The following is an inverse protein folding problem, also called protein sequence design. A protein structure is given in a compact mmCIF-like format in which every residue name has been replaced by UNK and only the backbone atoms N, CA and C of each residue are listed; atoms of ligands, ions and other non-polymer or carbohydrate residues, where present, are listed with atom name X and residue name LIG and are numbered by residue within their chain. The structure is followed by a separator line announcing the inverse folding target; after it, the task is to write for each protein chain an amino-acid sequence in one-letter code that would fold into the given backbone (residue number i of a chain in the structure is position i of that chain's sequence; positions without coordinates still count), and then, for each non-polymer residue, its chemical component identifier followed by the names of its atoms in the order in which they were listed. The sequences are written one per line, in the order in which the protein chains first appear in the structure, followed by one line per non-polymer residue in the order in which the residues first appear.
data_IF_286454048432
#
_entry.id   IF_286454048432
#
_cell.length_a   1.000
_cell.length_b   1.000
_cell.length_c   1.000
_cell.angle_alpha   90.00
_cell.angle_beta   90.00
_cell.angle_gamma   90.00
#
_symmetry.space_group_name_H-M   'P 1'
#
loop_
_entity.id
_entity.type
_entity.pdbx_description
1 polymer ?
#
# COMPACT_ATOMS: atom_id res chain seq x y z
N UNK A 1 -44.87 21.80 -20.34
CA UNK A 1 -43.52 21.14 -20.03
C UNK A 1 -44.30 20.55 -18.73
N UNK A 2 -43.92 19.37 -18.74
CA UNK A 2 -43.72 18.65 -17.67
C UNK A 2 -43.41 19.05 -16.65
N UNK A 3 -43.70 18.71 -15.34
CA UNK A 3 -43.21 19.11 -13.76
C UNK A 3 -42.01 18.12 -14.19
N UNK A 4 -40.80 18.92 -13.80
CA UNK A 4 -39.57 17.61 -13.49
C UNK A 4 -40.09 16.79 -12.47
N UNK A 5 -39.86 15.37 -13.06
CA UNK A 5 -40.26 14.24 -12.06
C UNK A 5 -38.89 14.68 -10.66
N UNK A 6 -39.39 14.36 -9.40
CA UNK A 6 -38.98 14.45 -8.19
C UNK A 6 -38.72 13.31 -7.56
N UNK A 7 -37.81 12.96 -8.97
CA UNK A 7 -37.17 11.18 -8.27
C UNK A 7 -35.64 11.65 -7.97
N UNK A 8 -35.18 12.55 -7.98
CA UNK A 8 -33.67 13.09 -7.79
C UNK A 8 -33.16 12.69 -6.23
N UNK A 9 -34.12 12.64 -5.21
CA UNK A 9 -33.86 12.81 -3.87
C UNK A 9 -34.04 14.01 -3.34
N UNK A 10 -34.26 14.14 -2.01
CA UNK A 10 -34.30 15.22 -1.01
C UNK A 10 -34.02 15.07 0.05
N UNK A 11 -33.37 16.69 1.05
CA UNK A 11 -33.03 16.29 2.03
C UNK A 11 -34.02 17.06 2.76
N UNK A 12 -34.10 16.28 3.94
CA UNK A 12 -35.24 16.91 5.25
C UNK A 12 -34.68 16.52 6.62
N UNK A 13 -35.37 17.51 7.46
CA UNK A 13 -35.10 17.34 8.94
C UNK A 13 -35.51 16.75 9.58
N UNK A 14 -35.47 15.73 10.85
CA UNK A 14 -36.74 15.22 11.14
C UNK A 14 -36.58 15.55 12.60
N UNK A 15 -38.18 15.79 13.21
CA UNK A 15 -38.15 16.22 14.21
C UNK A 15 -37.62 15.50 15.38
N UNK A 16 -37.17 16.74 16.23
CA UNK A 16 -36.00 16.51 17.19
C UNK A 16 -34.23 16.76 16.77
N UNK A 17 -34.35 16.25 15.60
CA UNK A 17 -32.56 16.20 14.85
C UNK A 17 -32.40 17.42 14.47
N UNK A 18 -31.01 18.16 15.12
CA UNK A 18 -30.37 18.82 14.11
C UNK A 18 -29.75 18.67 12.80
N UNK A 19 -29.36 17.14 12.25
CA UNK A 19 -28.67 16.81 11.60
C UNK A 19 -29.66 16.92 10.23
N UNK A 20 -29.26 17.04 9.12
CA UNK A 20 -29.86 16.78 7.83
C UNK A 20 -29.92 15.49 7.37
N UNK A 21 -31.22 14.93 6.98
CA UNK A 21 -31.57 13.29 6.46
C UNK A 21 -31.87 14.01 4.96
N UNK A 22 -30.80 12.77 3.85
CA UNK A 22 -31.07 12.71 2.73
C UNK A 22 -32.56 11.48 2.59
N UNK A 23 -33.20 11.74 1.42
CA UNK A 23 -33.82 10.51 1.14
C UNK A 23 -33.96 11.06 -0.59
N UNK A 24 -33.15 9.22 -0.75
CA UNK A 24 -33.06 9.32 -2.34
C UNK A 24 -33.84 7.47 -2.66
N UNK A 25 -34.01 7.40 -4.44
CA UNK A 25 -34.37 6.19 -4.60
C UNK A 25 -32.65 5.57 -5.31
N UNK A 26 -32.97 4.11 -4.45
CA UNK A 26 -31.85 3.37 -5.54
C UNK A 26 -32.23 2.92 -6.84
N UNK A 27 -31.44 2.10 -7.68
CA UNK A 27 -31.81 1.79 -9.00
C UNK A 27 -32.78 0.70 -8.58
N UNK A 28 -33.06 0.25 -7.95
CA UNK A 28 -33.83 -0.63 -7.69
C UNK A 28 -35.41 0.02 -7.65
N UNK A 29 -35.24 1.45 -7.51
CA UNK A 29 -36.38 2.13 -7.24
C UNK A 29 -36.99 2.13 -5.85
N UNK A 30 -36.06 1.27 -4.82
CA UNK A 30 -36.39 1.42 -3.47
C UNK A 30 -36.06 2.75 -2.79
N UNK A 31 -36.91 3.37 -1.87
CA UNK A 31 -36.68 4.35 -1.37
C UNK A 31 -35.40 4.29 -0.10
N UNK A 32 -34.77 5.20 -0.30
CA UNK A 32 -33.66 5.04 0.96
C UNK A 32 -33.91 6.47 1.60
N UNK A 33 -33.39 6.47 3.43
CA UNK A 33 -33.39 7.51 3.56
C UNK A 33 -31.81 7.28 4.64
N UNK A 34 -31.12 8.14 4.58
CA UNK A 34 -29.96 8.42 5.23
C UNK A 34 -29.79 9.63 6.07
N UNK A 35 -28.83 9.65 7.19
CA UNK A 35 -28.24 10.65 8.30
C UNK A 35 -27.46 11.41 7.13
N UNK A 36 -27.23 12.50 6.78
CA UNK A 36 -25.85 13.42 6.27
C UNK A 36 -24.84 13.15 7.42
N UNK A 37 -25.36 13.09 8.94
CA UNK A 37 -24.51 13.44 10.00
C UNK A 37 -23.89 15.40 10.31
N UNK A 38 -24.51 15.83 9.15
CA UNK A 38 -23.75 17.62 9.08
C UNK A 38 -25.44 18.33 9.41
N UNK A 39 -25.35 19.17 10.52
CA UNK A 39 -26.11 20.47 10.80
C UNK A 39 -26.05 21.63 9.48
N UNK A 40 -24.74 21.70 8.47
CA UNK A 40 -24.72 22.62 7.48
C UNK A 40 -26.03 22.37 6.09
N UNK A 41 -26.17 22.71 5.60
CA UNK A 41 -27.12 22.99 4.30
C UNK A 41 -26.57 22.45 2.67
N UNK A 42 -25.33 23.14 3.02
CA UNK A 42 -24.63 22.96 1.92
C UNK A 42 -23.72 21.66 1.88
N UNK A 43 -22.95 21.41 2.87
CA UNK A 43 -22.12 19.83 2.70
C UNK A 43 -23.51 18.85 2.58
N UNK A 44 -24.59 19.42 3.46
CA UNK A 44 -26.25 17.91 3.57
C UNK A 44 -26.08 17.75 1.58
N UNK A 45 -26.29 18.92 0.91
CA UNK A 45 -26.61 18.86 -0.19
C UNK A 45 -25.27 18.31 -1.42
N UNK A 46 -24.45 18.35 -0.74
CA UNK A 46 -22.63 17.48 -1.56
C UNK A 46 -23.04 16.32 -0.93
N UNK A 47 -23.30 15.47 0.23
CA UNK A 47 -23.41 14.20 0.50
C UNK A 47 -24.77 13.58 -0.37
N UNK A 48 -25.63 14.24 -0.32
CA UNK A 48 -27.28 14.12 -1.64
C UNK A 48 -26.48 13.80 -3.08
N UNK A 49 -25.90 14.31 -3.17
CA UNK A 49 -25.19 14.77 -4.82
C UNK A 49 -24.15 13.38 -4.99
N UNK A 50 -23.08 13.36 -4.25
CA UNK A 50 -22.48 12.11 -4.26
C UNK A 50 -22.69 10.56 -4.04
N UNK A 51 -24.40 10.67 -3.42
CA UNK A 51 -25.00 9.31 -3.56
C UNK A 51 -25.63 8.99 -4.77
N UNK A 52 -26.23 10.25 -5.07
CA UNK A 52 -26.81 10.20 -6.38
C UNK A 52 -25.63 10.27 -7.52
N UNK A 53 -25.11 10.36 -7.63
CA UNK A 53 -23.77 10.11 -8.43
C UNK A 53 -23.17 8.74 -8.13
N UNK A 54 -23.53 8.12 -7.15
CA UNK A 54 -23.02 7.10 -6.99
C UNK A 54 -24.08 5.74 -7.73
N UNK A 55 -25.25 6.19 -7.19
CA UNK A 55 -26.21 5.18 -7.76
C UNK A 55 -26.26 5.32 -9.20
N UNK A 56 -26.14 6.08 -10.01
CA UNK A 56 -25.93 6.48 -11.58
C UNK A 56 -25.04 5.52 -11.92
N UNK A 57 -23.61 5.62 -10.89
CA UNK A 57 -22.80 5.07 -11.80
C UNK A 57 -22.60 3.64 -10.98
N UNK A 58 -23.29 2.89 -10.48
CA UNK A 58 -23.85 2.04 -9.87
C UNK A 58 -22.75 1.33 -9.08
N UNK A 59 -22.43 2.04 -8.12
CA UNK A 59 -21.38 1.94 -7.18
C UNK A 59 -22.18 2.27 -6.06
N UNK A 60 -22.97 2.71 -5.62
CA UNK A 60 -23.88 2.47 -4.07
C UNK A 60 -23.71 1.11 -3.35
N UNK A 61 -24.26 0.10 -3.92
CA UNK A 61 -23.90 -1.24 -3.08
C UNK A 61 -22.40 -1.49 -2.99
N UNK A 62 -21.50 -1.22 -3.29
CA UNK A 62 -20.08 -1.26 -2.97
C UNK A 62 -19.50 -0.12 -1.71
N UNK A 63 -20.21 0.63 -1.82
CA UNK A 63 -19.70 2.15 -0.80
C UNK A 63 -20.55 1.54 0.51
N UNK A 64 -22.13 1.55 0.57
CA UNK A 64 -22.41 0.68 1.55
C UNK A 64 -22.19 -0.14 2.23
N UNK A 65 -21.63 -1.31 1.49
CA UNK A 65 -20.53 -2.38 2.67
C UNK A 65 -19.26 -1.98 2.79
N UNK A 66 -19.03 -0.95 2.04
CA UNK A 66 -17.75 -0.61 2.82
C UNK A 66 -17.68 0.27 4.11
N UNK A 67 -18.66 0.86 4.32
CA UNK A 67 -19.34 1.78 5.16
C UNK A 67 -19.51 1.11 6.33
N UNK A 68 -19.47 -0.48 6.42
CA UNK A 68 -19.80 -0.93 7.80
C UNK A 68 -18.85 -2.13 7.53
N UNK A 69 -17.82 -2.26 6.85
CA UNK A 69 -16.72 -2.88 6.70
C UNK A 69 -15.88 -2.48 7.64
N UNK A 70 -15.44 -3.40 8.66
CA UNK A 70 -14.26 -3.22 9.57
C UNK A 70 -12.69 -3.02 8.91
N UNK A 71 -11.78 -2.11 9.69
CA UNK A 71 -9.97 -2.17 9.24
C UNK A 71 -9.68 -3.82 9.12
N UNK A 72 -9.87 -4.27 10.58
CA UNK A 72 -9.28 -5.53 10.30
C UNK A 72 -9.57 -6.41 9.43
N UNK A 73 -10.87 -6.56 9.37
CA UNK A 73 -11.40 -7.72 8.10
C UNK A 73 -11.52 -7.18 6.54
N UNK A 74 -11.16 -6.33 6.07
CA UNK A 74 -10.41 -5.28 5.04
C UNK A 74 -9.16 -6.38 4.79
N UNK A 75 -8.33 -5.61 5.29
CA UNK A 75 -6.92 -6.11 5.75
C UNK A 75 -6.61 -7.38 5.80
N UNK A 76 -7.50 -8.19 6.10
CA UNK A 76 -7.31 -9.96 5.84
C UNK A 76 -8.11 -10.31 4.07
N UNK A 77 -8.85 -10.06 4.46
CA UNK A 77 -9.35 -9.95 2.74
C UNK A 77 -8.45 -8.97 1.74
N UNK A 78 -7.80 -8.38 2.26
CA UNK A 78 -6.32 -7.72 0.78
C UNK A 78 -5.34 -8.61 1.04
N UNK A 79 -4.61 -9.02 2.49
CA UNK A 79 -3.77 -9.85 2.08
C UNK A 79 -3.99 -11.53 1.59
N UNK A 80 -5.26 -11.72 1.81
CA UNK A 80 -5.27 -13.43 0.59
C UNK A 80 -5.65 -12.77 -0.56
N UNK A 81 -6.26 -11.69 -0.75
CA UNK A 81 -6.55 -11.44 -2.51
C UNK A 81 -5.71 -10.33 -3.28
N UNK A 82 -5.12 -10.21 -3.17
CA UNK A 82 -4.01 -8.82 -3.56
C UNK A 82 -2.41 -8.58 -2.93
N UNK A 83 -2.17 -9.47 -1.86
CA UNK A 83 -0.62 -9.78 -1.60
C UNK A 83 -0.32 -10.84 -1.66
N UNK A 84 -0.96 -11.94 -1.13
CA UNK A 84 -0.51 -13.58 -1.31
C UNK A 84 0.27 -13.98 -2.26
N UNK A 85 0.97 -15.19 -2.44
CA UNK A 85 1.26 -15.30 -4.21
C UNK A 85 0.32 -15.77 -4.64
N UNK A 86 -0.50 -16.27 -6.16
CA UNK A 86 1.18 -15.51 -7.09
C UNK A 86 0.96 -13.75 -7.59
N UNK A 87 -0.04 -13.27 -6.55
CA UNK A 87 -0.39 -12.18 -6.93
C UNK A 87 0.43 -11.18 -6.47
N UNK A 88 1.85 -11.79 -5.61
CA UNK A 88 2.67 -10.74 -5.05
C UNK A 88 3.79 -11.63 -4.35
N UNK A 89 5.17 -11.63 -5.29
CA UNK A 89 6.22 -11.96 -4.42
C UNK A 89 5.78 -12.43 -2.90
N UNK A 90 6.15 -13.56 -2.53
CA UNK A 90 6.59 -14.46 -0.94
C UNK A 90 6.99 -13.08 -0.01
N UNK A 91 8.18 -12.32 -0.03
CA UNK A 91 8.59 -11.41 -0.14
C UNK A 91 7.74 -10.03 0.43
N UNK A 92 7.43 -9.86 -0.65
CA UNK A 92 6.69 -8.41 -0.29
C UNK A 92 5.22 -9.31 0.69
N UNK A 93 4.61 -9.98 0.18
CA UNK A 93 3.56 -10.58 0.90
C UNK A 93 4.10 -10.69 2.85
N UNK A 94 4.99 -11.23 2.91
CA UNK A 94 5.65 -10.87 4.16
C UNK A 94 5.76 -9.73 4.89
N UNK A 95 6.41 -8.73 4.29
CA UNK A 95 6.16 -7.11 4.06
C UNK A 95 4.85 -6.54 4.66
N UNK A 96 4.06 -6.90 3.79
CA UNK A 96 2.78 -6.42 4.00
C UNK A 96 2.15 -6.84 5.19
N UNK A 97 2.43 -8.45 5.55
CA UNK A 97 2.05 -8.41 7.11
C UNK A 97 2.65 -8.29 8.19
N UNK A 98 4.09 -7.77 7.95
CA UNK A 98 4.38 -7.03 8.96
C UNK A 98 3.89 -6.13 9.02
N UNK A 99 3.55 -5.01 8.18
CA UNK A 99 3.22 -3.67 8.42
C UNK A 99 1.83 -3.90 8.74
N UNK A 100 0.81 -4.43 8.43
CA UNK A 100 -0.56 -4.48 8.62
C UNK A 100 -1.10 -5.25 10.20
N UNK A 101 0.46 -5.82 10.90
CA UNK A 101 0.39 -6.24 12.00
C UNK A 101 0.50 -5.02 13.30
N UNK A 102 1.36 -4.11 12.61
CA UNK A 102 1.32 -2.73 13.24
C UNK A 102 0.62 -2.11 13.02
N UNK A 103 -0.26 -2.01 11.91
CA UNK A 103 -1.78 -1.30 11.65
C UNK A 103 -2.80 -1.33 12.87
N UNK A 104 -3.25 -2.44 12.47
CA UNK A 104 -3.94 -3.31 13.77
C UNK A 104 -4.18 -3.07 14.56
N UNK A 105 -3.21 -2.67 15.32
CA UNK A 105 -3.34 -2.57 16.62
C UNK A 105 -3.56 -1.26 16.71
N UNK A 106 -4.04 -0.47 16.01
CA UNK A 106 -4.75 1.06 15.82
C UNK A 106 -5.66 1.21 15.24
N UNK A 107 -5.99 0.67 14.33
CA UNK A 107 -6.91 0.68 13.20
C UNK A 107 -7.77 -0.45 13.47
N UNK A 108 -7.92 -1.26 14.08
CA UNK A 108 -8.79 -2.97 14.04
C UNK A 108 -10.20 -2.95 13.97
N UNK A 109 -10.42 -2.21 14.84
CA UNK A 109 -12.21 -2.35 14.99
C UNK A 109 -12.90 -0.98 14.08
N UNK A 110 -11.62 0.21 13.55
CA UNK A 110 -12.72 0.97 12.89
C UNK A 110 -12.89 0.74 11.82
N UNK A 111 -14.37 1.86 11.36
CA UNK A 111 -14.60 1.47 10.28
C UNK A 111 -13.89 2.16 8.95
N UNK A 112 -13.43 1.06 7.89
CA UNK A 112 -12.53 1.38 7.29
C UNK A 112 -13.10 3.06 6.41
N UNK A 113 -14.48 3.32 6.58
CA UNK A 113 -14.99 4.80 6.10
C UNK A 113 -14.48 5.56 6.84
N UNK A 114 -14.61 5.03 8.55
CA UNK A 114 -13.98 6.66 9.53
C UNK A 114 -12.63 6.85 9.43
N UNK A 115 -11.87 6.03 9.06
CA UNK A 115 -10.47 5.96 8.67
C UNK A 115 -9.95 7.79 8.22
N UNK A 116 -9.55 9.00 8.96
CA UNK A 116 -9.49 9.65 8.78
C UNK A 116 -7.55 9.73 8.66
N UNK A 117 -7.72 11.04 7.82
CA UNK A 117 -6.10 11.46 7.45
C UNK A 117 -5.29 11.96 8.50
N UNK A 118 -6.03 12.68 9.70
CA UNK A 118 -5.40 12.57 10.98
C UNK A 118 -5.36 11.67 11.99
N UNK A 119 -6.01 10.44 12.10
CA UNK A 119 -5.82 9.27 12.56
C UNK A 119 -4.51 8.61 11.72
N UNK A 120 -4.07 8.80 10.58
CA UNK A 120 -2.72 8.29 9.65
C UNK A 120 -1.87 9.00 10.41
N UNK A 121 -2.19 10.45 10.34
CA UNK A 121 -0.42 11.51 10.91
C UNK A 121 -0.59 10.87 12.14
N UNK A 122 -1.54 10.69 13.18
CA UNK A 122 -1.14 10.48 14.69
C UNK A 122 -0.71 9.40 14.84
N UNK A 123 -1.00 8.35 13.88
CA UNK A 123 -0.57 6.77 14.09
C UNK A 123 0.80 6.95 13.50
N UNK A 124 1.32 7.65 12.64
CA UNK A 124 2.95 7.81 11.90
C UNK A 124 3.49 8.59 13.20
N UNK A 125 3.31 9.53 14.20
CA UNK A 125 3.99 10.42 14.46
C UNK A 125 3.85 9.60 15.70
N UNK A 126 3.15 8.85 16.38
CA UNK A 126 3.37 7.47 17.73
C UNK A 126 4.08 6.83 17.00
N UNK A 127 3.82 6.26 16.20
CA UNK A 127 5.43 5.16 15.46
C UNK A 127 6.46 4.99 15.28
N UNK A 128 6.77 6.69 15.18
CA UNK A 128 8.09 7.13 15.20
C UNK A 128 9.16 7.27 16.08
N UNK A 129 8.13 7.65 17.25
CA UNK A 129 9.08 7.53 18.78
C UNK A 129 8.75 6.62 19.43
N UNK A 130 8.26 5.21 18.23
CA UNK A 130 8.40 3.55 19.16
C UNK A 130 9.54 3.26 18.97
N UNK A 131 10.27 2.53 19.91
CA UNK A 131 11.47 2.01 20.12
C UNK A 131 11.54 0.17 20.05
N UNK A 132 12.46 -0.26 18.93
CA UNK A 132 12.05 -1.42 18.22
C UNK A 132 12.83 -2.22 19.55
N UNK A 133 11.83 -3.42 19.56
CA UNK A 133 11.76 -4.73 20.39
C UNK A 133 12.46 -5.84 19.87
N UNK A 134 13.72 -5.83 20.32
CA UNK A 134 14.17 -7.26 19.45
C UNK A 134 14.62 -8.59 20.86
N UNK A 135 14.03 -9.33 20.09
CA UNK A 135 14.37 -10.88 21.06
C UNK A 135 15.69 -11.03 21.55
N UNK A 136 16.20 -10.83 22.58
CA UNK A 136 17.51 -11.57 23.04
C UNK A 136 17.50 -12.76 23.43
N UNK A 137 18.62 -13.53 24.00
CA UNK A 137 18.74 -14.81 24.91
C UNK A 137 18.41 -14.55 26.09
N UNK A 138 18.20 -13.09 26.31
CA UNK A 138 18.19 -13.17 28.37
C UNK A 138 16.64 -12.00 28.17
N UNK A 139 15.64 -11.80 27.12
CA UNK A 139 14.44 -11.38 27.19
C UNK A 139 14.48 -10.35 25.95
N UNK A 140 13.49 -9.95 25.94
CA UNK A 140 13.38 -8.73 24.91
C UNK A 140 14.18 -7.47 25.73
N UNK A 141 15.01 -6.67 24.32
CA UNK A 141 15.96 -5.68 25.03
C UNK A 141 15.13 -4.27 23.70
N UNK A 142 15.20 -3.24 24.67
CA UNK A 142 14.45 -2.13 23.72
C UNK A 142 15.64 -1.45 23.10
N UNK A 143 15.91 -1.41 21.51
CA UNK A 143 17.16 -0.76 21.02
C UNK A 143 16.47 0.54 20.36
N UNK A 144 17.35 1.33 19.60
CA UNK A 144 17.41 2.54 18.61
C UNK A 144 15.47 2.92 18.33
N UNK A 145 15.11 4.15 18.63
CA UNK A 145 14.07 4.25 18.24
C UNK A 145 13.97 3.54 16.36
N UNK A 146 12.67 3.26 16.26
CA UNK A 146 12.17 2.92 14.66
C UNK A 146 12.99 3.95 13.79
N UNK A 147 13.40 2.95 12.28
CA UNK A 147 13.64 4.03 11.34
C UNK A 147 12.45 4.32 11.05
N UNK A 148 12.64 5.92 10.59
CA UNK A 148 11.71 6.84 9.65
C UNK A 148 11.51 5.42 8.41
N UNK A 149 12.30 5.33 7.76
CA UNK A 149 12.33 4.26 6.79
C UNK A 149 11.20 2.93 6.66
N UNK A 150 11.40 2.65 8.05
CA UNK A 150 10.32 1.36 8.39
C UNK A 150 9.04 1.93 8.68
N UNK A 151 8.92 2.91 9.45
CA UNK A 151 7.62 3.10 9.40
C UNK A 151 6.60 3.72 8.09
N UNK A 152 7.82 4.93 7.01
CA UNK A 152 7.20 4.94 5.80
C UNK A 152 6.72 3.93 5.03
N UNK A 153 7.62 2.99 5.18
CA UNK A 153 7.27 1.51 4.58
C UNK A 153 5.44 0.70 4.77
N UNK A 154 5.04 1.25 6.61
CA UNK A 154 4.21 1.09 6.49
C UNK A 154 2.91 1.22 6.43
N UNK A 155 2.75 3.03 5.91
CA UNK A 155 2.11 3.77 5.51
C UNK A 155 2.18 3.38 4.15
N UNK A 156 3.41 3.33 3.43
CA UNK A 156 2.70 2.68 1.43
C UNK A 156 1.95 1.64 1.29
N UNK A 157 2.25 0.33 2.49
CA UNK A 157 1.48 -0.46 2.62
C UNK A 157 0.45 -0.13 2.89
N UNK A 158 -0.48 0.65 3.91
CA UNK A 158 -1.80 1.44 3.95
C UNK A 158 -2.29 2.22 2.91
N UNK A 159 -1.24 2.96 2.21
CA UNK A 159 -1.80 4.09 0.88
C UNK A 159 -2.14 2.74 0.05
N UNK A 160 -1.73 1.46 -0.10
CA UNK A 160 -2.14 0.49 -1.60
C UNK A 160 -3.22 -0.20 -1.26
N UNK A 161 -3.29 -0.69 0.39
CA UNK A 161 -4.18 -1.29 0.87
C UNK A 161 -5.63 -0.58 0.44
N UNK A 162 -5.85 0.71 1.13
CA UNK A 162 -6.69 1.67 0.56
C UNK A 162 -7.07 2.19 -0.69
N UNK A 163 -6.19 2.27 -1.44
CA UNK A 163 -6.07 2.47 -2.94
C UNK A 163 -7.01 1.76 -3.82
N UNK A 164 -6.62 -0.26 -3.36
CA UNK A 164 -7.64 -1.19 -3.46
C UNK A 164 -9.08 -1.33 -3.26
N UNK A 165 -9.60 -0.46 -1.77
CA UNK A 165 -10.30 -0.29 -1.28
C UNK A 165 -11.42 0.52 -2.34
N UNK A 166 -10.95 1.65 -2.78
CA UNK A 166 -10.96 2.78 -3.88
C UNK A 166 -11.57 1.96 -5.40
N UNK A 167 -10.35 1.40 -5.90
CA UNK A 167 -10.53 0.34 -6.49
C UNK A 167 -11.95 -0.09 -6.80
N UNK A 168 -12.19 -0.88 -5.40
CA UNK A 168 -13.64 -1.85 -5.10
C UNK A 168 -14.69 -0.98 -4.95
N UNK A 169 -14.29 0.62 -5.14
CA UNK A 169 -15.75 1.17 -4.36
C UNK A 169 -16.38 0.80 -3.25
N UNK A 170 -15.14 0.39 -1.79
CA UNK A 170 -15.61 0.14 -1.22
C UNK A 170 -15.48 2.03 -0.11
N UNK A 171 -14.19 2.26 -1.14
CA UNK A 171 -14.32 4.28 -0.39
C UNK A 171 -14.38 5.07 -1.66
N UNK A 172 -14.89 5.93 -1.10
CA UNK A 172 -15.00 7.31 -2.42
C UNK A 172 -13.51 7.91 -2.70
N UNK A 173 -12.65 8.38 -1.39
CA UNK A 173 -11.18 8.28 -1.53
C UNK A 173 -10.32 8.05 -0.56
N UNK A 174 -9.57 7.58 -1.03
CA UNK A 174 -8.03 7.54 -0.12
C UNK A 174 -7.89 8.46 0.85
N UNK A 175 -8.07 7.94 2.50
CA UNK A 175 -7.69 9.20 3.64
C UNK A 175 -6.05 9.24 3.24
N UNK A 176 -5.20 8.38 2.85
CA UNK A 176 -3.81 8.70 2.30
C UNK A 176 -3.01 9.68 1.58
N UNK A 177 -4.50 10.24 0.86
CA UNK A 177 -3.51 10.73 -0.28
C UNK A 177 -3.28 12.43 -0.08
N UNK A 178 -3.68 13.05 0.99
CA UNK A 178 -3.26 14.18 1.88
C UNK A 178 -2.33 13.97 3.15
N UNK A 179 -2.05 12.49 3.29
CA UNK A 179 -1.09 12.69 4.15
C UNK A 179 0.30 12.89 4.11
N UNK A 180 0.98 13.93 4.55
CA UNK A 180 2.60 13.67 4.66
C UNK A 180 3.15 13.02 5.93
N UNK A 181 4.50 12.68 5.30
CA UNK A 181 5.16 11.89 6.30
C UNK A 181 6.00 12.87 7.13
N UNK A 182 5.45 12.69 8.53
CA UNK A 182 6.32 13.57 9.61
C UNK A 182 7.99 13.68 10.08
N UNK A 183 8.75 12.72 8.83
CA UNK A 183 10.02 12.89 9.09
C UNK A 183 10.26 12.82 7.71
N UNK A 184 11.96 13.11 7.71
CA UNK A 184 12.91 13.28 6.25
C UNK A 184 12.97 12.24 6.43
N UNK A 185 12.65 11.41 5.54
CA UNK A 185 13.18 9.96 5.06
C UNK A 185 14.73 10.22 4.47
N UNK A 186 15.33 10.48 5.24
CA UNK A 186 16.68 10.43 4.52
C UNK A 186 17.48 9.71 4.53
N UNK A 187 18.09 9.18 2.92
CA UNK A 187 18.67 7.92 3.01
C UNK A 187 17.49 6.53 2.99
N UNK A 188 16.69 7.30 1.50
CA UNK A 188 16.87 5.77 0.52
C UNK A 188 18.24 5.61 0.21
N UNK A 189 19.08 5.34 1.16
CA UNK A 189 20.25 4.42 0.80
C UNK A 189 21.35 5.19 -0.26
N UNK A 190 22.15 6.14 -0.06
CA UNK A 190 22.76 6.82 -0.70
C UNK A 190 24.04 5.18 -1.00
N UNK A 191 23.85 5.20 -2.25
CA UNK A 191 24.95 3.63 -2.69
C UNK A 191 26.24 4.35 -2.57
N UNK A 192 26.99 3.59 -1.67
CA UNK A 192 28.35 3.62 -1.66
C UNK A 192 29.00 3.17 -2.93
N UNK A 193 29.51 4.07 -3.83
CA UNK A 193 30.21 3.77 -4.73
C UNK A 193 31.83 2.82 -4.18
N UNK A 194 32.13 2.00 -4.38
CA UNK A 194 33.15 1.42 -4.32
C UNK A 194 34.36 1.95 -5.92
N UNK A 195 34.99 2.60 -5.29
CA UNK A 195 36.34 3.44 -6.14
C UNK A 195 36.93 2.12 -7.04
N UNK A 196 37.85 2.14 -8.09
CA UNK A 196 38.52 1.02 -8.74
C UNK A 196 40.02 0.60 -7.37
N UNK A 197 40.01 1.62 -7.18
CA UNK A 197 41.50 1.15 -6.04
C UNK A 197 40.62 0.72 -4.57
N UNK A 198 39.69 1.51 -4.54
CA UNK A 198 38.85 0.26 -2.95
C UNK A 198 38.63 -1.26 -3.24
N UNK A 199 38.35 -1.44 -5.05
CA UNK A 199 37.77 -2.89 -5.15
C UNK A 199 39.23 -3.68 -5.53
N UNK A 200 40.22 -3.11 -5.74
CA UNK A 200 41.10 -3.57 -5.91
C UNK A 200 41.76 -3.97 -4.43
N UNK A 201 41.94 -3.24 -3.27
CA UNK A 201 42.28 -3.50 -2.00
C UNK A 201 41.09 -4.69 -1.48
N UNK A 202 39.89 -4.58 -2.00
CA UNK A 202 38.91 -5.67 -1.91
C UNK A 202 39.63 -7.04 -2.38
N UNK A 203 39.91 -7.21 -3.09
CA UNK A 203 40.15 -8.38 -4.29
C UNK A 203 41.23 -8.62 -3.82
N UNK A 204 42.59 -7.68 -3.50
CA UNK A 204 43.52 -8.39 -2.72
C UNK A 204 43.32 -9.19 -1.47
N UNK A 205 42.67 -8.53 -0.17
CA UNK A 205 42.33 -9.77 0.65
C UNK A 205 41.26 -10.36 0.86
N UNK A 206 40.43 -11.07 -0.16
CA UNK A 206 39.25 -11.66 -0.46
C UNK A 206 40.03 -12.98 -0.67
N UNK A 207 38.99 -14.00 -0.11
CA UNK A 207 39.33 -15.52 -0.70
C UNK A 207 39.47 -15.41 -2.45
N UNK A 208 40.00 -17.00 -2.88
CA UNK A 208 39.99 -16.77 -3.97
C UNK A 208 38.57 -17.06 -5.44
N UNK A 209 37.70 -17.66 -4.27
CA UNK A 209 36.16 -17.83 -4.49
C UNK A 209 35.45 -16.61 -4.53
N UNK A 210 35.79 -16.31 -3.94
CA UNK A 210 35.32 -14.41 -3.53
C UNK A 210 35.48 -13.51 -4.59
N UNK A 211 37.44 -13.39 -4.72
CA UNK A 211 37.16 -12.73 -5.92
C UNK A 211 37.15 -12.95 -6.97
N UNK A 212 36.82 -14.05 -7.51
CA UNK A 212 36.40 -14.15 -9.17
C UNK A 212 34.82 -13.58 -9.09
N UNK A 213 34.23 -14.12 -7.69
CA UNK A 213 32.71 -13.21 -7.80
C UNK A 213 32.55 -11.50 -7.67
N UNK A 214 33.35 -11.14 -7.08
CA UNK A 214 33.84 -9.73 -7.14
C UNK A 214 34.09 -9.31 -8.83
N UNK A 215 34.54 -10.01 -9.24
CA UNK A 215 35.34 -9.38 -10.62
C UNK A 215 33.96 -9.72 -11.85
N UNK A 216 33.20 -11.01 -11.66
CA UNK A 216 32.27 -11.35 -12.41
C UNK A 216 31.02 -10.24 -12.40
N UNK A 217 30.94 -10.02 -10.92
CA UNK A 217 29.61 -9.31 -10.63
C UNK A 217 29.85 -7.49 -11.10
N UNK A 218 31.63 -7.06 -10.83
CA UNK A 218 31.72 -5.89 -11.38
C UNK A 218 31.65 -5.70 -12.53
N UNK A 219 32.13 -6.50 -13.60
CA UNK A 219 32.41 -6.43 -15.01
C UNK A 219 31.02 -6.77 -15.90
N UNK A 220 30.24 -7.65 -15.41
CA UNK A 220 28.83 -7.79 -15.86
C UNK A 220 27.03 -6.98 -15.17
N UNK A 221 27.74 -6.35 -14.03
CA UNK A 221 26.05 -6.00 -13.30
C UNK A 221 25.41 -6.93 -12.75
N UNK A 222 26.11 -8.41 -12.96
CA UNK A 222 24.92 -9.23 -12.64
C UNK A 222 23.98 -9.28 -11.21
N UNK A 223 23.35 -9.51 -10.92
CA UNK A 223 22.76 -9.69 -9.60
C UNK A 223 23.18 -10.89 -9.06
N UNK A 224 23.86 -11.37 -7.94
CA UNK A 224 24.68 -12.10 -7.14
C UNK A 224 23.12 -13.21 -7.55
N UNK A 225 21.88 -12.97 -6.19
CA UNK A 225 20.93 -14.51 -6.17
C UNK A 225 20.09 -14.12 -7.25
N UNK A 226 20.04 -13.48 -8.03
CA UNK A 226 18.95 -13.56 -9.12
C UNK A 226 19.15 -13.94 -10.64
N UNK A 227 20.71 -13.77 -10.99
CA UNK A 227 21.62 -13.89 -11.90
C UNK A 227 22.47 -14.94 -12.12
N UNK A 228 23.52 -14.37 -11.46
CA UNK A 228 24.83 -15.40 -10.97
C UNK A 228 24.84 -16.69 -10.18
N UNK A 229 23.69 -16.84 -9.33
CA UNK A 229 23.62 -17.79 -8.78
C UNK A 229 23.26 -19.14 -9.31
N UNK A 230 21.98 -18.56 -9.98
CA UNK A 230 21.30 -19.62 -10.94
C UNK A 230 21.53 -20.19 -12.32
N UNK A 231 22.99 -19.41 -12.76
CA UNK A 231 23.89 -19.62 -14.26
C UNK A 231 24.18 -20.50 -14.38
N UNK A 232 24.02 -21.51 -15.33
CA UNK A 232 24.49 -22.98 -15.50
C UNK A 232 25.98 -22.58 -16.53
N UNK A 233 26.58 -23.60 -16.21
CA UNK A 233 27.75 -23.49 -17.25
C UNK A 233 27.39 -23.74 -18.91
N UNK A 234 26.48 -24.65 -19.21
CA UNK A 234 25.57 -23.96 -20.87
C UNK A 234 24.97 -22.81 -20.65
N UNK A 235 24.59 -21.74 -20.29
CA UNK A 235 24.61 -20.34 -20.42
C UNK A 235 25.61 -19.38 -20.53
N UNK A 236 26.72 -19.64 -20.94
CA UNK A 236 27.93 -19.17 -21.26
C UNK A 236 28.11 -19.60 -22.90
N UNK A 237 27.84 -18.59 -23.58
CA UNK A 237 28.50 -18.75 -24.80
C UNK A 237 29.81 -18.04 -25.36
N UNK A 238 30.76 -19.10 -25.89
CA UNK A 238 31.83 -17.74 -25.99
C UNK A 238 31.78 -17.26 -27.65
N UNK A 239 31.58 -16.44 -27.59
CA UNK A 239 31.84 -16.11 -29.56
C UNK A 239 33.11 -15.55 -29.42
N UNK A 240 34.05 -15.62 -30.04
CA UNK A 240 35.26 -15.08 -30.59
C UNK A 240 36.19 -14.19 -29.73
N UNK A 241 36.12 -14.80 -28.30
CA UNK A 241 37.36 -13.95 -27.64
C UNK A 241 36.37 -13.19 -26.65
N UNK A 242 35.33 -12.96 -27.04
CA UNK A 242 34.06 -12.54 -25.90
C UNK A 242 33.68 -13.28 -25.24
N UNK A 243 33.20 -13.10 -23.88
CA UNK A 243 32.44 -14.01 -22.86
C UNK A 243 30.59 -13.23 -23.42
N UNK A 244 30.09 -13.80 -23.78
CA UNK A 244 28.49 -13.26 -24.07
C UNK A 244 28.02 -14.24 -23.42
N UNK A 245 26.34 -13.47 -22.58
CA UNK A 245 25.73 -14.35 -21.67
C UNK A 245 24.14 -14.11 -22.45
N UNK A 246 23.86 -16.05 -22.81
CA UNK A 246 22.30 -15.98 -23.50
C UNK A 246 21.72 -16.04 -21.90
N UNK A 247 20.73 -14.83 -21.51
CA UNK A 247 19.81 -14.99 -20.67
C UNK A 247 18.36 -15.83 -21.17
N UNK A 248 18.39 -16.51 -20.53
CA UNK A 248 17.27 -17.55 -20.79
C UNK A 248 16.27 -16.86 -21.47
N UNK A 249 15.15 -16.77 -22.31
CA UNK A 249 13.86 -15.95 -22.95
C UNK A 249 12.75 -16.27 -21.56
N UNK A 250 12.91 -17.26 -21.04
CA UNK A 250 12.09 -17.52 -19.49
C UNK A 250 12.24 -16.46 -18.52
N UNK A 251 13.15 -15.68 -18.78
CA UNK A 251 13.43 -14.47 -17.48
C UNK A 251 13.51 -13.17 -17.87
N UNK A 252 12.78 -13.01 -19.35
CA UNK A 252 12.22 -11.57 -20.01
C UNK A 252 11.15 -11.73 -20.16
N UNK A 253 10.38 -12.72 -19.66
CA UNK A 253 8.46 -12.17 -19.68
C UNK A 253 8.36 -11.96 -18.20
N UNK A 254 8.72 -10.54 -18.57
CA UNK A 254 8.38 -9.33 -17.36
C UNK A 254 7.15 -9.27 -18.26
N UNK A 255 5.40 -9.08 -17.32
CA UNK A 255 4.51 -8.37 -17.95
C UNK A 255 4.71 -6.63 -18.62
N UNK A 256 4.98 -6.73 -19.73
CA UNK A 256 4.30 -5.21 -20.15
C UNK A 256 3.57 -4.82 -19.77
N UNK A 257 3.56 -4.09 -18.99
CA UNK A 257 2.46 -2.97 -18.09
C UNK A 257 2.40 -1.73 -19.01
N UNK A 258 1.12 -2.35 -19.44
CA UNK A 258 0.19 -0.73 -20.36
C UNK A 258 -0.41 -0.26 -19.41
#
# INVERSE_FOLDING_TARGET
MGRPRRDDGGLYKRDGSKVWWMRYRDKSGIRRRESTLTEDWGEAQKYLRERLQARDNNTLPALRRGQDLQFGEWADFYLENFSKPPFRAEKTHAVNQRALKHLRKTFETIKLADVTADDIEMYLRRRLKQRALVKSKHGFLEKQVLKATTVHQELRVLRRMLNVAVRKKFLVANPCAGVEFPARVDGLFRPHYVSWSEQQKIELHAPDYLRNVIRIVTETGLRIYKELTPMKKASLIWITGRCGFQIPKRLMALPKFR
#
